data_IF_703798995676
#
_entry.id   IF_703798995676
#
_cell.length_a   1.000
_cell.length_b   1.000
_cell.length_c   1.000
_cell.angle_alpha   90.00
_cell.angle_beta   90.00
_cell.angle_gamma   90.00
#
_symmetry.space_group_name_H-M   'P 1'
#
loop_
_entity.id
_entity.type
_entity.pdbx_description
1 polymer ?
#
# COMPACT_ATOMS: atom_id res chain seq x y z
N UNK A 1 -3.90 -14.50 -16.86
CA UNK A 1 -3.42 -13.29 -15.95
C UNK A 1 -2.17 -12.81 -16.25
N UNK A 2 -1.91 -11.74 -16.07
CA UNK A 2 -0.56 -10.12 -16.07
C UNK A 2 0.42 -11.53 -14.82
N UNK A 3 1.17 -11.54 -15.27
CA UNK A 3 1.95 -12.32 -14.09
C UNK A 3 2.24 -10.83 -12.77
N UNK A 4 2.35 -10.96 -11.39
CA UNK A 4 2.33 -9.72 -11.08
C UNK A 4 3.90 -9.88 -10.67
N UNK A 5 4.69 -8.60 -10.57
CA UNK A 5 5.98 -9.00 -9.69
C UNK A 5 6.25 -8.51 -8.84
N UNK A 6 5.07 -8.85 -7.87
CA UNK A 6 5.13 -8.66 -6.15
C UNK A 6 3.98 -10.14 -5.84
N UNK A 7 4.14 -10.66 -4.79
CA UNK A 7 3.72 -11.34 -3.59
C UNK A 7 2.13 -10.07 -3.11
N UNK A 8 0.99 -10.85 -3.43
CA UNK A 8 -0.25 -10.07 -2.99
C UNK A 8 -0.83 -10.95 -1.95
N UNK A 9 -0.08 -12.10 -1.60
CA UNK A 9 -0.20 -13.30 -0.32
C UNK A 9 -1.06 -12.43 1.34
N UNK A 10 -0.69 -13.43 2.36
CA UNK A 10 -0.94 -12.90 3.59
C UNK A 10 0.15 -11.94 4.51
N UNK A 11 0.27 -11.43 4.64
CA UNK A 11 1.61 -10.48 5.24
C UNK A 11 1.23 -10.49 7.03
N UNK A 12 2.79 -10.58 7.90
CA UNK A 12 2.92 -10.18 9.01
C UNK A 12 4.15 -9.47 9.20
N UNK A 13 3.58 -8.56 10.29
CA UNK A 13 4.84 -7.61 10.58
C UNK A 13 5.19 -7.81 12.33
N UNK A 14 6.21 -7.25 12.80
CA UNK A 14 6.82 -7.23 13.74
C UNK A 14 6.77 -5.62 14.69
N UNK A 15 7.19 -5.58 15.75
CA UNK A 15 7.23 -4.29 16.30
C UNK A 15 6.09 -3.76 17.45
N UNK A 16 6.51 -2.66 17.65
CA UNK A 16 5.79 -1.94 19.19
C UNK A 16 4.02 -2.10 18.35
N UNK A 17 3.94 -2.01 17.05
CA UNK A 17 2.39 -2.22 16.51
C UNK A 17 2.26 -3.24 15.47
N UNK A 18 2.85 -4.13 15.64
CA UNK A 18 3.26 -5.66 15.09
C UNK A 18 1.84 -6.18 15.05
N UNK A 19 2.03 -6.70 13.37
CA UNK A 19 0.30 -6.82 13.25
C UNK A 19 0.02 -7.67 12.01
N UNK A 20 -1.16 -7.87 11.26
CA UNK A 20 -0.75 -9.21 10.05
C UNK A 20 -2.00 -8.40 9.01
N UNK A 21 -2.48 -9.09 7.45
CA UNK A 21 -3.18 -8.77 6.94
C UNK A 21 -3.45 -9.89 5.86
N UNK A 22 -4.45 -9.88 6.22
CA UNK A 22 -5.12 -11.17 5.01
C UNK A 22 -6.12 -11.00 4.12
N UNK A 23 -5.43 -11.53 2.83
CA UNK A 23 -5.92 -10.40 1.40
C UNK A 23 -7.67 -11.78 1.50
N UNK A 24 -8.47 -10.69 0.87
CA UNK A 24 -10.27 -11.54 0.90
C UNK A 24 -10.31 -11.07 -0.70
N UNK A 25 -10.86 -11.96 -1.20
CA UNK A 25 -11.83 -11.39 -2.78
C UNK A 25 -10.87 -11.77 -3.68
N UNK A 26 -11.16 -10.82 -4.93
CA UNK A 26 -10.53 -10.79 -5.81
C UNK A 26 -9.48 -9.45 -6.03
N UNK A 27 -8.52 -9.39 -6.56
CA UNK A 27 -7.53 -8.25 -6.75
C UNK A 27 -7.90 -7.25 -8.32
N UNK A 28 -8.31 -6.13 -8.09
CA UNK A 28 -8.64 -5.36 -9.05
C UNK A 28 -7.57 -4.21 -9.27
N UNK A 29 -7.33 -3.98 -10.60
CA UNK A 29 -6.02 -3.30 -11.30
C UNK A 29 -6.89 -1.94 -11.72
N UNK A 30 -6.12 -0.92 -11.61
CA UNK A 30 -6.14 0.68 -11.94
C UNK A 30 -5.30 0.65 -12.50
N UNK A 31 -4.89 1.84 -13.65
CA UNK A 31 -4.27 2.30 -14.59
C UNK A 31 -4.14 1.46 -15.62
N UNK A 32 -2.61 1.91 -16.43
CA UNK A 32 -2.32 1.07 -17.31
C UNK A 32 -1.90 -0.11 -16.83
N UNK A 33 -1.75 -1.83 -17.36
CA UNK A 33 -0.92 -2.06 -17.52
C UNK A 33 0.05 -2.47 -17.77
N UNK A 34 1.38 -2.25 -17.73
CA UNK A 34 2.95 -3.23 -18.41
C UNK A 34 2.52 -3.18 -19.09
N UNK A 35 2.73 -2.64 -20.55
CA UNK A 35 2.57 -3.74 -21.84
C UNK A 35 3.24 -5.12 -21.54
N UNK A 36 2.53 -6.37 -22.27
CA UNK A 36 3.54 -7.47 -22.39
C UNK A 36 4.07 -7.27 -23.12
N UNK A 37 4.83 -6.58 -23.67
CA UNK A 37 6.06 -6.54 -24.97
C UNK A 37 6.83 -5.67 -24.27
N UNK A 38 6.91 -4.54 -23.02
CA UNK A 38 7.94 -4.19 -22.58
C UNK A 38 8.74 -5.41 -21.97
N UNK A 39 10.31 -5.20 -21.87
CA UNK A 39 11.23 -5.36 -21.10
C UNK A 39 10.69 -5.77 -19.65
N UNK A 40 10.51 -6.68 -18.93
CA UNK A 40 9.96 -6.98 -17.31
C UNK A 40 11.88 -6.59 -17.37
N UNK A 41 11.76 -5.26 -16.12
CA UNK A 41 13.03 -5.21 -15.46
C UNK A 41 13.96 -6.17 -14.71
N UNK A 42 15.04 -6.84 -14.98
CA UNK A 42 15.68 -7.88 -14.40
C UNK A 42 15.62 -8.15 -12.91
N UNK A 43 14.72 -6.63 -12.07
CA UNK A 43 14.22 -6.81 -10.87
C UNK A 43 13.43 -6.13 -10.54
N UNK A 44 12.39 -6.07 -10.49
CA UNK A 44 11.10 -5.27 -10.47
C UNK A 44 10.71 -4.97 -9.21
N UNK A 45 11.01 -3.30 -8.79
CA UNK A 45 10.47 -2.62 -7.44
C UNK A 45 8.73 -2.41 -7.58
N UNK A 46 8.54 -3.52 -6.35
CA UNK A 46 6.68 -3.10 -5.62
C UNK A 46 6.85 -2.65 -4.85
N UNK A 47 5.65 -2.28 -4.01
CA UNK A 47 5.54 -1.37 -2.61
C UNK A 47 3.98 -1.84 -2.50
N UNK A 48 3.81 -2.75 -1.17
CA UNK A 48 2.58 -2.75 -0.75
C UNK A 48 2.39 -2.33 0.07
N UNK A 49 1.03 -1.22 0.03
CA UNK A 49 0.63 -0.31 1.28
C UNK A 49 -0.72 -1.37 2.22
N UNK A 50 -0.62 -1.44 3.43
CA UNK A 50 -1.88 -2.20 3.78
C UNK A 50 -2.13 -0.99 5.11
N UNK A 51 -3.36 -0.93 4.86
CA UNK A 51 -4.27 0.16 5.81
C UNK A 51 -5.88 -0.39 5.91
N UNK A 52 -5.84 -0.39 7.22
CA UNK A 52 -7.15 -0.43 7.89
C UNK A 52 -8.20 0.63 7.70
N UNK A 53 -9.21 0.11 6.94
CA UNK A 53 -10.78 1.18 6.36
C UNK A 53 -11.26 1.91 7.23
N UNK A 54 -11.64 0.96 8.68
CA UNK A 54 -12.18 1.45 9.99
C UNK A 54 -11.09 2.55 10.93
N UNK A 55 -11.77 3.55 11.69
CA UNK A 55 -11.03 3.97 12.87
C UNK A 55 -11.76 3.57 14.33
N UNK A 56 -12.96 2.89 14.27
CA UNK A 56 -14.02 2.76 15.11
C UNK A 56 -14.53 3.71 15.35
N UNK A 57 -14.52 5.02 14.93
CA UNK A 57 -15.52 6.23 14.65
C UNK A 57 -15.86 6.73 14.17
N UNK A 58 -15.95 6.11 12.96
CA UNK A 58 -16.66 7.04 11.12
C UNK A 58 -17.14 5.35 10.43
N UNK A 59 -17.71 5.48 9.97
CA UNK A 59 -17.99 4.62 8.84
C UNK A 59 -16.62 4.56 8.27
N UNK A 60 -16.98 2.63 7.95
CA UNK A 60 -15.34 2.36 7.42
C UNK A 60 -15.17 2.48 5.86
N UNK A 61 -14.23 3.30 5.54
CA UNK A 61 -14.16 3.41 4.18
C UNK A 61 -14.19 2.43 3.08
N UNK A 62 -14.54 2.79 2.09
CA UNK A 62 -14.43 1.57 0.79
C UNK A 62 -13.05 1.29 0.40
N UNK A 63 -12.33 0.33 -0.21
CA UNK A 63 -11.13 0.10 -0.95
C UNK A 63 -11.55 0.95 -1.99
N UNK A 64 -12.39 1.23 -2.34
CA UNK A 64 -12.71 2.54 -3.56
C UNK A 64 -12.14 3.63 -3.15
N UNK A 65 -12.80 4.28 -2.24
CA UNK A 65 -12.10 5.27 -1.35
C UNK A 65 -10.91 5.62 -1.35
N UNK A 66 -10.13 4.18 -0.79
CA UNK A 66 -8.41 4.42 -0.68
C UNK A 66 -8.17 4.28 -2.27
N UNK A 67 -8.35 3.87 -3.14
CA UNK A 67 -7.97 3.71 -4.68
C UNK A 67 -7.79 5.22 -4.97
N UNK A 68 -8.69 6.29 -4.98
CA UNK A 68 -9.36 7.28 -5.11
C UNK A 68 -7.98 8.52 -4.11
N UNK A 69 -7.92 7.87 -3.30
CA UNK A 69 -7.06 8.88 -2.24
C UNK A 69 -5.26 8.54 -3.20
N UNK A 70 -5.25 7.45 -3.51
CA UNK A 70 -3.62 6.73 -3.70
C UNK A 70 -3.51 7.60 -4.88
N UNK A 71 -4.66 7.47 -6.26
CA UNK A 71 -4.34 8.00 -7.17
C UNK A 71 -4.35 9.47 -7.12
N UNK A 72 -5.03 10.37 -6.74
CA UNK A 72 -4.80 11.76 -6.72
C UNK A 72 -3.45 12.19 -5.94
N UNK A 73 -2.74 11.11 -4.31
CA UNK A 73 -1.77 11.46 -3.62
C UNK A 73 -0.68 11.48 -5.08
N UNK A 74 -0.68 10.16 -5.86
CA UNK A 74 0.28 9.76 -6.65
C UNK A 74 0.83 10.73 -7.96
N UNK A 75 -0.68 11.43 -8.34
CA UNK A 75 -0.90 12.24 -9.64
C UNK A 75 -0.11 14.12 -9.39
N UNK A 76 -0.16 14.13 -7.97
CA UNK A 76 0.29 15.60 -7.61
C UNK A 76 1.96 14.99 -7.20
N UNK A 77 2.03 13.52 -7.05
CA UNK A 77 3.79 13.55 -6.70
C UNK A 77 4.65 13.10 -7.93
N UNK A 78 4.00 12.61 -8.93
CA UNK A 78 4.30 12.75 -10.44
C UNK A 78 4.34 13.42 -11.18
N UNK A 79 2.83 14.07 -11.25
CA UNK A 79 2.86 14.49 -12.36
C UNK A 79 1.74 13.24 -13.53
N UNK A 80 2.10 12.07 -12.95
CA UNK A 80 1.38 11.07 -13.85
C UNK A 80 0.09 10.83 -13.55
N UNK A 81 -1.11 10.94 -14.22
CA UNK A 81 -2.31 10.50 -14.21
C UNK A 81 -2.73 9.07 -13.30
N UNK A 82 -1.84 8.51 -13.33
CA UNK A 82 -2.14 7.04 -13.52
C UNK A 82 -1.15 5.59 -12.79
N UNK A 83 -0.85 5.65 -11.47
CA UNK A 83 -0.01 4.59 -10.79
C UNK A 83 -0.63 3.18 -11.49
N UNK A 84 -0.13 2.31 -12.17
CA UNK A 84 -0.21 1.13 -12.01
C UNK A 84 0.14 0.18 -11.11
N UNK A 85 -1.38 0.17 -10.50
CA UNK A 85 -1.80 -0.67 -9.03
C UNK A 85 -2.87 -1.43 -9.12
N UNK A 86 -2.70 -2.12 -8.04
CA UNK A 86 -3.42 -3.29 -7.51
C UNK A 86 -4.18 -3.17 -6.42
N UNK A 87 -5.16 -3.40 -6.20
CA UNK A 87 -6.01 -3.23 -4.75
C UNK A 87 -7.01 -4.49 -4.54
N UNK A 88 -6.61 -4.85 -3.35
CA UNK A 88 -7.07 -5.92 -2.50
C UNK A 88 -7.81 -6.04 -1.56
N UNK A 89 -9.14 -6.28 -1.28
CA UNK A 89 -9.28 -6.01 0.58
C UNK A 89 -9.24 -7.59 1.28
N UNK A 90 -9.30 -7.05 2.89
CA UNK A 90 -9.03 -8.49 3.45
C UNK A 90 -9.23 -7.62 4.75
N UNK A 91 -8.81 -8.53 5.55
CA UNK A 91 -8.59 -8.41 7.09
C UNK A 91 -7.04 -7.92 7.94
N UNK A 92 -7.47 -6.47 8.20
CA UNK A 92 -5.78 -5.79 8.68
C UNK A 92 -6.37 -5.66 10.45
N UNK A 93 -5.32 -5.94 10.96
CA UNK A 93 -5.15 -6.85 12.24
C UNK A 93 -3.67 -5.37 13.15
N UNK A 94 -3.90 -5.07 14.12
CA UNK A 94 -2.62 -4.57 14.30
C UNK A 94 -2.87 -4.48 16.33
N UNK A 95 -1.37 -3.85 16.71
CA UNK A 95 -1.48 -3.81 18.08
C UNK A 95 -1.73 -1.98 18.55
N UNK A 96 -3.11 -1.70 19.05
CA UNK A 96 -2.67 -0.19 19.37
C UNK A 96 -2.62 -0.73 21.11
N UNK A 97 -2.03 0.44 21.39
CA UNK A 97 -1.58 0.43 23.16
C UNK A 97 -2.35 0.77 24.07
N UNK A 98 -3.93 1.54 23.47
CA UNK A 98 -4.82 2.08 24.00
C UNK A 98 -5.96 0.92 24.10
N UNK A 99 -6.21 0.13 22.76
CA UNK A 99 -7.18 -1.03 22.30
C UNK A 99 -6.65 -2.33 22.91
N UNK A 100 -5.95 -2.33 22.54
CA UNK A 100 -4.74 -3.79 22.25
C UNK A 100 -5.19 -4.29 21.27
N UNK A 101 -5.15 -5.63 20.85
CA UNK A 101 -5.54 -6.08 19.60
C UNK A 101 -6.71 -5.57 18.61
N UNK A 102 -6.22 -4.50 17.91
CA UNK A 102 -7.60 -4.34 16.81
C UNK A 102 -7.60 -5.15 15.50
N UNK A 103 -8.82 -5.50 15.32
CA UNK A 103 -9.02 -6.37 14.05
C UNK A 103 -10.58 -6.08 13.87
N UNK A 104 -9.95 -5.32 11.95
CA UNK A 104 -11.14 -4.99 10.94
C UNK A 104 -10.53 -4.83 9.34
N UNK A 105 -12.05 -4.52 8.85
CA UNK A 105 -12.01 -4.63 7.40
C UNK A 105 -10.40 -4.10 7.09
N UNK A 106 -9.78 -3.96 5.84
CA UNK A 106 -8.56 -3.08 5.89
C UNK A 106 -8.33 -3.67 3.99
N UNK A 107 -7.34 -2.83 3.63
CA UNK A 107 -7.34 -3.00 2.44
C UNK A 107 -5.54 -3.00 2.13
N UNK A 108 -5.40 -4.07 1.05
CA UNK A 108 -4.09 -3.42 0.42
C UNK A 108 -3.57 -3.12 -0.75
N UNK A 109 -3.00 -1.67 -1.39
CA UNK A 109 -2.84 -1.59 -2.22
C UNK A 109 -1.70 -2.01 -2.87
N UNK A 110 -1.12 -2.47 -3.86
CA UNK A 110 0.05 -2.66 -4.37
C UNK A 110 0.26 -2.25 -5.80
N UNK A 111 1.68 -1.45 -5.45
CA UNK A 111 2.44 -0.26 -6.41
C UNK A 111 3.09 -0.54 -7.51
N UNK A 112 3.27 -0.77 -8.82
CA UNK A 112 4.27 -1.59 -9.21
C UNK A 112 5.37 -0.34 -9.88
N UNK A 113 7.04 -0.22 -9.12
CA UNK A 113 7.19 0.59 -9.88
C UNK A 113 7.84 0.22 -11.58
N UNK A 114 6.40 1.16 -12.10
CA UNK A 114 7.28 1.18 -13.59
C UNK A 114 8.18 1.82 -14.21
N UNK A 115 8.51 2.87 -13.56
CA UNK A 115 9.89 3.83 -13.79
C UNK A 115 10.93 3.49 -13.84
N UNK A 116 12.10 4.49 -14.30
CA UNK A 116 13.73 3.95 -13.58
C UNK A 116 13.91 5.18 -12.42
N UNK A 117 13.51 4.31 -11.70
CA UNK A 117 13.39 5.14 -10.23
C UNK A 117 14.42 3.64 -9.55
N UNK A 118 15.65 5.08 -8.79
CA UNK A 118 16.02 3.80 -7.57
C UNK A 118 15.56 3.16 -6.94
N UNK A 119 16.02 2.21 -5.97
CA UNK A 119 15.30 1.77 -4.60
C UNK A 119 15.12 2.78 -3.81
N UNK A 120 15.77 3.67 -3.56
CA UNK A 120 15.72 4.20 -2.63
C UNK A 120 14.58 5.43 -3.03
N UNK A 121 14.58 6.20 -4.19
CA UNK A 121 14.21 7.11 -5.05
C UNK A 121 12.29 6.58 -4.78
N UNK A 122 12.03 5.28 -5.16
CA UNK A 122 10.90 4.79 -4.92
C UNK A 122 10.47 4.27 -3.75
N UNK A 123 11.55 3.98 -2.86
CA UNK A 123 11.01 4.03 -1.27
C UNK A 123 10.89 5.33 -0.72
N UNK A 124 11.48 6.41 -0.61
CA UNK A 124 11.03 7.97 -0.53
C UNK A 124 9.69 8.21 -0.60
N UNK A 125 9.62 8.27 -2.20
CA UNK A 125 8.32 8.27 -2.81
C UNK A 125 7.26 7.53 -2.26
N UNK A 126 6.97 6.05 -2.08
CA UNK A 126 6.46 5.39 -1.10
C UNK A 126 5.88 5.46 -0.11
N UNK A 127 6.93 5.80 0.92
CA UNK A 127 6.71 6.83 2.35
C UNK A 127 5.68 7.75 2.61
N UNK A 128 6.18 8.54 1.51
CA UNK A 128 5.47 10.07 0.90
C UNK A 128 3.96 10.23 0.75
N UNK A 129 3.86 8.60 0.08
CA UNK A 129 2.44 8.60 -0.82
C UNK A 129 1.52 7.75 0.81
N UNK A 130 2.35 7.04 1.44
CA UNK A 130 1.54 6.37 2.58
C UNK A 130 1.26 7.39 3.56
N UNK A 131 2.66 8.08 4.15
CA UNK A 131 2.07 9.82 5.05
C UNK A 131 0.54 9.98 4.47
N UNK A 132 0.55 10.80 3.28
CA UNK A 132 -0.48 11.32 2.95
C UNK A 132 -1.76 10.77 2.77
N UNK A 133 -1.68 9.10 2.77
CA UNK A 133 -3.00 8.48 2.84
C UNK A 133 -2.98 7.90 4.36
N UNK A 134 -2.07 8.42 5.21
CA UNK A 134 -2.71 8.00 6.98
C UNK A 134 -2.96 9.31 7.13
N UNK A 135 -2.49 10.59 6.92
CA UNK A 135 -3.30 11.47 6.89
C UNK A 135 -4.82 11.85 6.19
N UNK A 136 -5.07 11.31 4.79
CA UNK A 136 -6.43 11.36 4.61
C UNK A 136 -7.47 10.34 5.24
N UNK A 137 -6.89 9.42 5.68
CA UNK A 137 -7.57 8.15 6.41
C UNK A 137 -7.79 8.55 8.04
N UNK A 138 -7.70 9.42 8.39
CA UNK A 138 -7.06 9.83 9.83
C UNK A 138 -6.36 7.83 10.51
N UNK A 139 -5.82 7.50 9.99
CA UNK A 139 -5.16 6.26 10.40
C UNK A 139 -3.87 6.78 11.40
N UNK A 140 -3.43 5.87 12.69
CA UNK A 140 -2.59 6.40 12.72
C UNK A 140 -1.33 5.56 12.14
N UNK A 141 -1.47 4.65 11.38
CA UNK A 141 -0.51 4.13 10.81
C UNK A 141 -0.60 3.14 9.68
N UNK A 142 0.11 3.65 8.51
CA UNK A 142 -0.06 2.86 7.40
C UNK A 142 1.37 1.92 7.66
N UNK A 143 1.16 1.22 7.22
CA UNK A 143 2.73 -0.52 6.78
C UNK A 143 2.89 -0.45 5.52
N UNK A 144 4.25 -0.32 4.94
CA UNK A 144 4.79 0.07 3.98
C UNK A 144 5.39 -1.25 3.53
N UNK A 145 5.42 -2.44 2.60
CA UNK A 145 6.30 -3.18 2.43
C UNK A 145 6.67 -3.39 1.38
N UNK A 146 8.55 -3.52 1.07
CA UNK A 146 8.75 -3.36 -0.44
C UNK A 146 9.45 -4.53 -0.50
N UNK A 147 9.17 -4.62 -1.91
CA UNK A 147 9.36 -5.98 -2.37
C UNK A 147 10.31 -5.58 -3.63
N UNK A 148 10.78 -6.70 -4.19
CA UNK A 148 12.18 -6.80 -5.12
C UNK A 148 11.73 -8.24 -5.33
N UNK A 149 11.72 -8.41 -6.80
CA UNK A 149 11.44 -9.78 -7.72
C UNK A 149 9.69 -10.33 -6.70
N UNK A 150 8.92 -9.98 -6.63
CA UNK A 150 8.09 -10.68 -5.40
C UNK A 150 8.47 -10.97 -4.05
N UNK A 151 10.17 -10.78 -3.28
CA UNK A 151 10.85 -10.98 -2.34
C UNK A 151 10.58 -9.69 -1.40
N UNK A 152 10.17 -9.81 -0.55
CA UNK A 152 10.09 -8.57 1.17
C UNK A 152 11.79 -8.35 0.78
N UNK A 153 11.57 -6.71 0.78
CA UNK A 153 13.31 -6.34 1.53
C UNK A 153 13.14 -5.72 2.86
N UNK A 154 11.89 -5.00 2.88
CA UNK A 154 11.99 -3.64 3.64
C UNK A 154 10.59 -3.79 4.73
N UNK A 155 10.57 -3.67 5.57
CA UNK A 155 8.87 -3.06 6.45
C UNK A 155 9.02 -1.71 6.85
N UNK A 156 8.15 -1.10 7.10
CA UNK A 156 8.18 0.15 7.90
C UNK A 156 6.44 0.53 7.84
N UNK A 157 6.94 0.98 9.38
CA UNK A 157 5.33 1.68 9.83
C UNK A 157 5.72 3.29 9.57
N UNK A 158 4.44 3.87 8.79
CA UNK A 158 3.97 5.39 7.86
C UNK A 158 3.11 5.83 8.82
N UNK A 159 3.46 6.81 9.38
CA UNK A 159 2.47 7.68 10.79
C UNK A 159 2.23 8.54 9.87
N UNK A 160 0.96 9.58 9.84
CA UNK A 160 0.64 10.55 9.22
C UNK A 160 1.67 11.48 9.46
N UNK A 161 1.83 12.40 8.74
CA UNK A 161 2.27 13.73 8.76
C UNK A 161 1.86 14.62 9.68
N UNK A 162 2.14 15.57 10.56
CA UNK A 162 1.29 16.72 11.26
C UNK A 162 1.25 17.95 10.09
N UNK A 163 -0.34 17.92 9.90
CA UNK A 163 -0.23 19.51 9.43
C UNK A 163 0.62 20.48 9.81
N UNK A 164 1.69 21.17 8.88
CA UNK A 164 2.23 22.33 9.04
C UNK A 164 1.54 22.81 9.90
#
# INVERSE_FOLDING_TARGET
MPVLPCNPGPCSWGGPHGGSFWPRGKLRHQGALPSSTAPIPDAPLAARLFVGLGDGREPARSTDDLVQIVVRVWAAQVGEPSPSLVAQEGMYQHGDPSRGRVVEPGAQIILINTSDLSARDFEQQVVQLAEAVAADLAQPMVIVELQRSGIMQKMIGVAPTRPA
#
